data_IF_161850558221
#
_entry.id   IF_161850558221
#
_cell.length_a   1.000
_cell.length_b   1.000
_cell.length_c   1.000
_cell.angle_alpha   90.00
_cell.angle_beta   90.00
_cell.angle_gamma   90.00
#
_symmetry.space_group_name_H-M   'P 1'
#
loop_
_entity.id
_entity.type
_entity.pdbx_description
1 polymer ?
#
# COMPACT_ATOMS: atom_id res chain seq x y z
N UNK A 1 11.89 5.79 -26.05
CA UNK A 1 11.00 4.76 -25.22
C UNK A 1 9.55 4.91 -25.47
N UNK A 2 9.25 4.04 -24.90
CA UNK A 2 7.76 4.46 -24.41
C UNK A 2 7.62 4.81 -22.65
N UNK A 3 7.07 5.82 -22.79
CA UNK A 3 7.01 6.31 -21.11
C UNK A 3 5.39 5.86 -20.56
N UNK A 4 5.50 5.21 -19.55
CA UNK A 4 4.20 5.00 -19.03
C UNK A 4 4.10 5.22 -16.97
N UNK A 5 3.39 6.08 -16.95
CA UNK A 5 3.02 6.66 -15.66
C UNK A 5 1.97 5.70 -14.93
N UNK A 6 2.44 5.72 -13.44
CA UNK A 6 1.45 5.44 -12.50
C UNK A 6 1.52 6.53 -11.17
N UNK A 7 0.56 6.98 -10.58
CA UNK A 7 0.44 7.86 -9.88
C UNK A 7 -0.98 8.08 -9.13
N UNK A 8 -0.53 9.24 -8.31
CA UNK A 8 -1.52 9.74 -7.41
C UNK A 8 -2.16 11.01 -7.98
N UNK A 9 -1.52 11.52 -8.87
CA UNK A 9 -2.16 12.88 -9.66
C UNK A 9 -2.57 12.51 -11.03
N UNK A 10 -3.62 13.29 -11.33
CA UNK A 10 -4.13 12.98 -12.66
C UNK A 10 -3.67 13.66 -14.15
N UNK A 11 -3.53 12.94 -14.86
CA UNK A 11 -2.89 13.11 -16.44
C UNK A 11 -2.70 14.70 -16.54
N UNK A 12 -3.50 15.43 -16.09
CA UNK A 12 -4.07 16.79 -16.22
C UNK A 12 -2.79 17.64 -16.01
N UNK A 13 -2.08 17.11 -14.26
CA UNK A 13 -1.14 17.41 -13.46
C UNK A 13 0.03 16.74 -13.85
N UNK A 14 0.92 17.11 -14.89
CA UNK A 14 1.98 16.43 -15.46
C UNK A 14 3.10 17.47 -14.61
N UNK A 15 3.46 18.51 -14.46
CA UNK A 15 4.33 19.14 -14.10
C UNK A 15 5.33 18.44 -12.80
N UNK A 16 4.86 17.59 -12.10
CA UNK A 16 5.60 16.94 -10.49
C UNK A 16 6.19 16.51 -11.25
N UNK A 17 5.45 15.34 -11.83
CA UNK A 17 6.34 14.23 -12.31
C UNK A 17 7.35 14.24 -13.55
N UNK A 18 7.35 15.66 -14.17
CA UNK A 18 8.21 15.83 -15.26
C UNK A 18 9.41 16.29 -14.80
N UNK A 19 8.89 17.00 -13.52
CA UNK A 19 10.68 17.71 -12.60
C UNK A 19 11.17 17.00 -11.70
N UNK A 20 10.22 16.43 -11.31
CA UNK A 20 10.83 14.05 -10.75
C UNK A 20 11.71 13.68 -11.60
N UNK A 21 11.15 13.57 -12.88
CA UNK A 21 12.06 12.78 -13.91
C UNK A 21 13.10 12.99 -14.82
N UNK A 22 13.26 14.51 -14.12
CA UNK A 22 14.31 15.24 -15.00
C UNK A 22 15.51 15.34 -13.36
N UNK A 23 14.94 15.05 -12.52
CA UNK A 23 15.96 15.14 -11.58
C UNK A 23 16.60 13.82 -11.58
N UNK A 24 15.58 12.59 -11.59
CA UNK A 24 15.52 11.26 -10.98
C UNK A 24 16.34 10.33 -12.37
N UNK A 25 15.72 10.54 -13.50
CA UNK A 25 15.95 9.85 -14.91
C UNK A 25 16.22 10.93 -15.96
N UNK A 26 17.05 11.55 -16.08
CA UNK A 26 17.28 13.23 -17.03
C UNK A 26 16.91 12.39 -18.30
N UNK A 27 17.09 11.50 -18.86
CA UNK A 27 16.67 10.75 -20.15
C UNK A 27 15.07 10.46 -20.71
N UNK A 28 14.64 10.82 -19.37
CA UNK A 28 12.97 10.50 -20.09
C UNK A 28 12.64 11.96 -19.47
N UNK A 29 13.54 13.75 -19.10
CA UNK A 29 12.73 14.43 -18.78
C UNK A 29 11.72 15.03 -19.48
N UNK A 30 11.99 14.35 -20.80
CA UNK A 30 11.30 15.33 -22.41
C UNK A 30 9.72 14.57 -22.65
N UNK A 31 9.49 13.49 -22.74
CA UNK A 31 8.71 12.59 -22.96
C UNK A 31 7.24 13.06 -22.48
N UNK A 32 5.98 12.99 -23.14
CA UNK A 32 5.32 13.43 -22.30
C UNK A 32 4.80 11.48 -22.24
N UNK A 33 3.78 10.74 -21.10
CA UNK A 33 3.76 9.69 -20.79
C UNK A 33 2.66 9.04 -21.96
N UNK A 34 2.53 8.30 -22.56
CA UNK A 34 1.90 7.27 -23.69
C UNK A 34 1.18 6.87 -22.87
N UNK A 35 0.90 6.57 -21.59
CA UNK A 35 -0.64 6.14 -20.61
C UNK A 35 -0.14 6.60 -18.82
N UNK A 36 -1.22 7.00 -19.04
CA UNK A 36 -1.10 7.32 -17.36
C UNK A 36 -2.10 6.81 -16.53
N UNK A 37 -2.06 5.81 -15.57
CA UNK A 37 -3.13 5.87 -15.21
C UNK A 37 -3.08 6.13 -13.71
N UNK A 38 -4.35 6.84 -12.41
CA UNK A 38 -4.82 7.09 -11.25
C UNK A 38 -4.99 5.92 -10.25
N UNK A 39 -4.95 6.21 -9.27
CA UNK A 39 -5.23 4.71 -8.70
C UNK A 39 -5.91 5.40 -6.81
N UNK A 40 -6.78 4.69 -6.50
CA UNK A 40 -6.87 5.34 -5.05
C UNK A 40 -6.05 4.75 -3.88
N UNK A 41 -5.75 5.18 -3.12
CA UNK A 41 -4.49 4.31 -1.65
C UNK A 41 -5.64 4.44 -0.37
N UNK A 42 -5.95 3.40 0.07
CA UNK A 42 -6.46 3.47 1.43
C UNK A 42 -5.57 3.45 2.10
N UNK A 43 -5.36 4.86 3.04
CA UNK A 43 -4.11 5.39 3.93
C UNK A 43 -4.87 5.17 4.97
N UNK A 44 -3.90 4.69 6.37
CA UNK A 44 -4.46 4.23 7.40
C UNK A 44 -3.74 5.36 8.46
N UNK A 45 -3.92 5.26 9.32
CA UNK A 45 -3.42 6.47 10.34
C UNK A 45 -1.93 6.19 10.50
N UNK A 46 -1.64 5.32 10.85
CA UNK A 46 -0.19 5.07 10.99
C UNK A 46 0.44 4.24 9.66
N UNK A 47 0.33 4.40 9.01
CA UNK A 47 0.62 3.80 7.35
C UNK A 47 0.27 2.36 7.33
N UNK A 48 -0.02 1.62 8.04
CA UNK A 48 0.32 0.24 8.41
C UNK A 48 -1.10 -0.57 8.14
N UNK A 49 -1.13 -1.62 7.46
CA UNK A 49 -2.07 -2.78 7.27
C UNK A 49 -3.31 -2.82 8.17
N UNK A 50 -4.63 -2.81 8.12
CA UNK A 50 -5.33 -3.38 9.47
C UNK A 50 -5.87 -5.33 8.93
N UNK A 51 -5.26 -5.66 9.50
CA UNK A 51 -5.48 -7.17 8.91
C UNK A 51 -5.79 -7.78 10.72
N UNK A 52 -7.17 -8.35 10.81
CA UNK A 52 -7.51 -9.24 11.88
C UNK A 52 -8.92 -9.56 12.02
N UNK A 53 -9.17 -9.81 13.15
CA UNK A 53 -10.62 -9.82 13.73
C UNK A 53 -11.40 -8.14 14.07
N UNK A 54 -12.57 -8.34 13.05
CA UNK A 54 -12.76 -6.77 14.24
C UNK A 54 -14.34 -7.15 14.78
N UNK A 55 -14.86 -6.21 15.37
CA UNK A 55 -15.79 -6.09 16.51
C UNK A 55 -16.84 -6.92 16.05
N UNK A 56 -17.16 -7.39 15.22
CA UNK A 56 -18.65 -8.07 14.60
C UNK A 56 -18.11 -10.04 14.20
N UNK A 57 -19.00 -10.39 15.05
CA UNK A 57 -18.07 -12.11 14.79
C UNK A 57 -18.26 -12.51 13.81
N UNK A 58 -17.48 -13.57 13.33
CA UNK A 58 -17.32 -13.60 11.79
C UNK A 58 -16.62 -12.86 10.74
N UNK A 59 -16.93 -11.60 11.32
CA UNK A 59 -15.90 -10.64 10.07
C UNK A 59 -14.34 -10.55 10.47
N UNK A 60 -13.79 -10.33 9.23
CA UNK A 60 -12.57 -10.11 9.37
C UNK A 60 -11.91 -8.99 8.27
N UNK A 61 -10.91 -8.40 8.91
CA UNK A 61 -10.47 -6.97 8.05
C UNK A 61 -8.95 -7.46 7.22
N UNK A 62 -8.80 -7.32 6.22
CA UNK A 62 -7.51 -6.97 5.25
C UNK A 62 -8.15 -5.58 4.42
N UNK A 63 -7.46 -4.61 5.15
CA UNK A 63 -7.39 -3.47 4.49
C UNK A 63 -6.14 -2.17 4.66
N UNK A 64 -6.68 -1.20 4.01
CA UNK A 64 -5.62 -0.16 4.68
C UNK A 64 -4.16 -0.27 4.12
N UNK A 65 -3.46 -0.79 3.33
CA UNK A 65 -2.30 -0.71 3.36
C UNK A 65 -1.62 -0.02 2.96
N UNK A 66 -2.02 1.61 2.47
CA UNK A 66 -1.06 2.54 2.44
C UNK A 66 -0.07 2.78 1.33
N UNK A 67 -0.15 2.29 0.46
CA UNK A 67 0.45 1.68 -0.85
C UNK A 67 1.21 0.78 -1.14
N UNK A 68 1.26 -0.40 0.14
CA UNK A 68 2.13 -0.98 0.10
C UNK A 68 1.92 -2.42 -0.26
N UNK A 69 0.19 -2.78 -0.56
CA UNK A 69 -0.67 -3.89 -0.79
C UNK A 69 0.19 -4.72 -1.43
N UNK A 70 0.52 -4.57 -2.82
CA UNK A 70 0.91 -5.79 -3.83
C UNK A 70 2.17 -6.22 -3.11
N UNK A 71 3.10 -5.60 -2.13
CA UNK A 71 4.09 -6.81 -1.99
C UNK A 71 4.10 -6.87 -0.57
N UNK A 72 2.89 -6.78 0.46
CA UNK A 72 2.80 -7.29 1.87
C UNK A 72 1.27 -8.37 1.57
N UNK A 73 0.29 -7.97 1.05
CA UNK A 73 -0.92 -8.88 0.58
C UNK A 73 -0.30 -10.77 0.58
N UNK A 74 0.56 -11.13 0.35
CA UNK A 74 1.06 -12.44 -0.17
C UNK A 74 1.30 -13.16 1.30
N UNK A 75 1.97 -11.93 1.90
CA UNK A 75 2.31 -12.70 3.22
C UNK A 75 0.81 -12.55 4.60
N UNK A 76 0.55 -11.13 4.83
CA UNK A 76 -0.66 -11.19 5.12
C UNK A 76 -1.77 -11.99 4.54
N UNK A 77 -2.20 -11.80 3.70
CA UNK A 77 -3.25 -13.41 3.71
C UNK A 77 -3.19 -14.47 3.64
N UNK A 78 -2.07 -14.84 3.99
CA UNK A 78 -1.80 -16.21 3.96
C UNK A 78 -1.69 -16.39 5.70
N UNK A 79 -0.91 -15.24 6.44
CA UNK A 79 -1.37 -15.27 8.20
C UNK A 79 -2.60 -15.07 8.20
N UNK A 80 -3.46 -14.24 8.11
CA UNK A 80 -4.53 -14.11 8.36
C UNK A 80 -5.86 -15.34 7.96
N UNK A 81 -5.32 -16.13 6.57
CA UNK A 81 -6.20 -17.28 6.12
C UNK A 81 -5.64 -18.42 7.73
N UNK A 82 -4.89 -18.72 7.78
CA UNK A 82 -4.26 -19.32 8.87
C UNK A 82 -5.10 -19.07 10.05
N UNK A 83 -5.02 -18.11 10.40
CA UNK A 83 -6.03 -17.62 11.87
C UNK A 83 -7.41 -17.87 11.75
N UNK A 84 -8.33 -17.46 10.82
CA UNK A 84 -9.52 -17.38 9.99
C UNK A 84 -9.54 -19.57 10.16
N UNK A 85 -8.67 -20.10 10.26
CA UNK A 85 -8.80 -21.58 9.92
C UNK A 85 -8.48 -21.98 11.59
N UNK A 86 -8.44 -21.06 12.30
CA UNK A 86 -7.63 -21.87 14.07
C UNK A 86 -6.42 -22.55 13.31
N UNK A 87 -5.20 -22.50 12.44
CA UNK A 87 -4.14 -23.07 11.83
C UNK A 87 -3.08 -22.19 12.74
N UNK A 88 -2.07 -22.46 12.68
CA UNK A 88 -0.75 -21.98 13.15
C UNK A 88 -0.22 -20.64 12.25
N UNK A 89 -0.63 -19.48 12.45
CA UNK A 89 0.24 -18.49 10.96
C UNK A 89 1.41 -18.59 10.73
N UNK A 90 2.14 -18.28 9.79
CA UNK A 90 3.40 -18.47 8.94
C UNK A 90 4.18 -17.47 10.02
N UNK A 91 3.71 -16.07 10.18
CA UNK A 91 3.75 -14.84 10.65
C UNK A 91 2.74 -14.26 11.32
N UNK A 92 3.39 -13.69 12.58
CA UNK A 92 2.83 -13.18 13.44
C UNK A 92 2.30 -11.62 12.93
N UNK A 93 1.20 -11.37 12.79
CA UNK A 93 0.41 -10.26 12.24
C UNK A 93 -0.41 -9.50 13.41
N UNK A 94 -0.63 -9.83 14.89
CA UNK A 94 -1.37 -9.40 15.80
C UNK A 94 -1.14 -7.73 16.02
N UNK A 95 0.15 -7.64 15.67
CA UNK A 95 0.31 -6.12 15.48
C UNK A 95 -0.60 -5.13 14.57
N UNK A 96 -1.22 -5.61 13.49
CA UNK A 96 -1.89 -5.23 11.99
C UNK A 96 -3.32 -5.03 13.08
N UNK A 97 -3.52 -5.84 14.26
CA UNK A 97 -4.79 -5.43 14.32
C UNK A 97 -5.58 -4.37 14.19
N UNK A 98 -6.91 -4.36 13.55
CA UNK A 98 -7.76 -3.41 13.25
C UNK A 98 -8.22 -2.77 13.91
N UNK A 99 -8.15 -3.11 15.09
CA UNK A 99 -9.01 -2.00 16.35
C UNK A 99 -7.54 -1.19 17.20
N UNK A 100 -6.45 -1.30 16.72
CA UNK A 100 -5.39 -1.21 17.27
C UNK A 100 -5.52 0.74 17.58
N UNK A 101 -5.44 1.62 18.63
CA UNK A 101 -5.20 3.07 18.99
C UNK A 101 -4.08 3.69 18.77
N UNK A 102 -3.35 2.45 18.96
CA UNK A 102 -1.79 2.99 18.84
C UNK A 102 -1.12 3.03 17.52
N UNK A 103 -0.29 3.87 17.19
CA UNK A 103 0.30 3.87 16.17
C UNK A 103 1.61 2.75 15.69
N UNK A 104 1.81 2.02 15.21
CA UNK A 104 2.94 0.63 14.62
C UNK A 104 4.04 2.39 14.50
N UNK A 105 5.22 1.86 15.60
CA UNK A 105 6.15 2.50 15.34
C UNK A 105 7.20 1.55 14.55
N UNK A 106 7.51 1.63 13.61
CA UNK A 106 8.41 1.45 12.47
C UNK A 106 9.69 2.34 12.01
N UNK A 107 10.94 2.65 13.17
CA UNK A 107 11.95 3.49 12.49
C UNK A 107 12.52 3.24 11.50
N UNK A 108 12.07 2.40 10.79
CA UNK A 108 12.65 2.50 9.26
C UNK A 108 11.67 2.38 8.15
N UNK A 109 10.67 3.29 8.72
CA UNK A 109 9.52 3.99 7.39
C UNK A 109 9.96 5.34 7.65
N UNK A 110 11.19 5.54 6.47
CA UNK A 110 11.60 7.21 6.30
C UNK A 110 10.36 7.56 4.90
#
# INVERSE_FOLDING_TARGET
>A
GRLLVIGPAPPSDWEPHASWLAHRVPAAAGALPEQHWTGDYEVTFDRHPLAGRTERDGVWAMCGFSGHGVMHSPAVAGSLAAMILGETPPLDIGALDPLRTEPLRDDTQL
#
